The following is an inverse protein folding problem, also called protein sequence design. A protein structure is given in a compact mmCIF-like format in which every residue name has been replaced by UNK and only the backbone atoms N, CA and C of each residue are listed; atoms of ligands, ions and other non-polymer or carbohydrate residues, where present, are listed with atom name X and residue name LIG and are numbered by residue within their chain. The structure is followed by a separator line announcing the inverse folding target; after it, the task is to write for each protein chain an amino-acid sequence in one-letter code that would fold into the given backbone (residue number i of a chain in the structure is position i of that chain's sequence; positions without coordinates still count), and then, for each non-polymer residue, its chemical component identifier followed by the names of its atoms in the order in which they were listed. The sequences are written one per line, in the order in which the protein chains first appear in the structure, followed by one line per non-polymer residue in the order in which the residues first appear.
data_IF_313638274908
#
_entry.id   IF_313638274908
#
_cell.length_a   1.000
_cell.length_b   1.000
_cell.length_c   1.000
_cell.angle_alpha   90.00
_cell.angle_beta   90.00
_cell.angle_gamma   90.00
#
_symmetry.space_group_name_H-M   'P 1'
#
loop_
_entity.id
_entity.type
_entity.pdbx_description
1 polymer ?
#
# COMPACT_ATOMS: atom_id res chain seq x y z
N UNK A 1 28.54 2.73 -40.98
CA UNK A 1 27.95 1.59 -39.54
C UNK A 1 26.56 1.41 -38.38
N UNK A 2 26.20 0.20 -38.50
CA UNK A 2 24.87 -0.38 -38.26
C UNK A 2 25.68 -1.11 -36.86
N UNK A 3 24.76 -0.10 -36.03
CA UNK A 3 25.07 -0.63 -34.41
C UNK A 3 24.02 -2.16 -34.58
N UNK A 4 24.87 -3.35 -34.25
CA UNK A 4 24.20 -4.35 -33.90
C UNK A 4 23.88 -4.59 -32.28
N UNK A 5 22.11 -4.22 -32.61
CA UNK A 5 21.61 -3.67 -31.14
C UNK A 5 21.45 -5.40 -30.43
N UNK A 6 20.90 -6.36 -31.01
CA UNK A 6 21.15 -7.98 -30.51
C UNK A 6 22.50 -8.61 -29.62
N UNK A 7 23.74 -8.23 -29.99
CA UNK A 7 24.72 -7.80 -29.56
C UNK A 7 25.41 -6.90 -28.43
N UNK A 8 24.70 -5.69 -28.38
CA UNK A 8 24.74 -4.96 -27.40
C UNK A 8 23.85 -5.72 -25.94
N UNK A 9 22.52 -6.10 -26.66
CA UNK A 9 21.67 -6.86 -25.34
C UNK A 9 22.09 -7.85 -25.01
N UNK A 10 23.02 -8.88 -26.02
CA UNK A 10 23.36 -9.73 -25.04
C UNK A 10 24.67 -9.46 -23.96
N UNK A 11 25.66 -8.70 -24.16
CA UNK A 11 26.31 -7.98 -23.76
C UNK A 11 26.03 -7.10 -22.46
N UNK A 12 24.80 -6.84 -22.24
CA UNK A 12 24.42 -5.91 -21.32
C UNK A 12 23.29 -7.10 -20.26
N UNK A 13 23.12 -8.02 -20.93
CA UNK A 13 22.32 -9.16 -20.14
C UNK A 13 23.05 -10.24 -19.55
N UNK A 14 24.45 -10.69 -20.35
CA UNK A 14 25.58 -11.84 -19.65
C UNK A 14 26.64 -11.26 -19.25
N UNK A 15 27.01 -9.79 -18.73
CA UNK A 15 28.20 -9.35 -19.04
C UNK A 15 27.95 -9.46 -17.15
N UNK A 16 29.12 -10.83 -16.44
CA UNK A 16 29.44 -10.74 -15.30
C UNK A 16 29.92 -9.76 -14.46
N UNK A 17 28.50 -9.60 -13.58
CA UNK A 17 28.60 -8.64 -12.35
C UNK A 17 29.91 -9.17 -11.06
N UNK A 18 30.86 -9.49 -11.90
CA UNK A 18 32.00 -10.19 -10.73
C UNK A 18 33.39 -8.93 -11.02
N UNK A 19 33.77 -7.94 -11.57
CA UNK A 19 34.78 -7.33 -11.13
C UNK A 19 34.67 -5.58 -11.58
N UNK A 20 33.53 -5.15 -10.32
CA UNK A 20 33.41 -3.47 -9.88
C UNK A 20 33.34 -3.46 -8.62
N UNK A 21 34.30 -3.57 -7.63
CA UNK A 21 34.81 -3.65 -6.37
C UNK A 21 36.39 -3.38 -6.30
N UNK A 22 36.56 -2.39 -6.57
CA UNK A 22 38.11 -1.90 -6.39
C UNK A 22 38.33 -1.00 -7.40
N UNK A 23 38.43 0.51 -7.26
CA UNK A 23 38.67 1.38 -8.01
C UNK A 23 38.11 2.91 -7.57
N UNK A 24 38.42 3.67 -6.98
CA UNK A 24 38.45 5.35 -6.82
C UNK A 24 38.13 6.10 -8.10
N UNK A 25 36.98 6.12 -8.60
CA UNK A 25 36.17 6.73 -9.35
C UNK A 25 34.67 6.72 -9.31
N UNK A 26 34.00 7.66 -8.74
CA UNK A 26 32.57 7.75 -8.53
C UNK A 26 31.89 8.07 -9.93
N UNK A 27 31.11 7.39 -10.80
CA UNK A 27 30.15 7.26 -11.59
C UNK A 27 29.07 7.25 -11.21
N UNK A 28 28.02 8.19 -11.99
CA UNK A 28 26.73 8.80 -11.60
C UNK A 28 25.66 6.85 -11.22
N UNK A 29 25.82 6.50 -10.03
CA UNK A 29 25.11 5.04 -10.12
C UNK A 29 23.81 5.23 -10.18
N UNK A 30 23.04 6.81 -9.94
CA UNK A 30 21.46 6.74 -9.81
C UNK A 30 20.63 6.59 -11.09
N UNK A 31 21.66 6.43 -11.90
CA UNK A 31 21.12 6.74 -13.47
C UNK A 31 20.93 5.43 -13.99
N UNK A 32 21.53 4.62 -13.45
CA UNK A 32 22.29 2.81 -14.12
C UNK A 32 20.87 2.25 -12.87
N UNK A 33 20.57 2.51 -11.72
CA UNK A 33 19.31 2.00 -11.02
C UNK A 33 18.01 2.23 -11.28
N UNK A 34 17.93 3.88 -11.68
CA UNK A 34 16.85 4.17 -12.11
C UNK A 34 16.39 3.05 -13.39
N UNK A 35 17.15 3.48 -14.42
CA UNK A 35 16.88 2.86 -15.77
C UNK A 35 16.43 1.53 -15.57
N UNK A 36 16.93 0.37 -14.40
CA UNK A 36 16.67 -0.90 -15.13
C UNK A 36 15.77 -1.37 -13.69
N UNK A 37 15.19 -0.05 -13.08
CA UNK A 37 13.90 0.25 -12.21
C UNK A 37 12.98 0.10 -13.02
N UNK A 38 12.86 1.29 -14.17
CA UNK A 38 12.00 1.61 -14.93
C UNK A 38 12.04 0.53 -15.99
N UNK A 39 12.98 -0.11 -16.74
CA UNK A 39 12.80 -1.20 -17.34
C UNK A 39 11.62 -2.88 -16.66
N UNK A 40 12.45 -3.01 -15.38
CA UNK A 40 11.19 -4.00 -14.94
C UNK A 40 9.90 -3.94 -14.53
N UNK A 41 9.78 -2.33 -14.13
CA UNK A 41 8.25 -2.21 -14.01
C UNK A 41 7.49 -2.09 -15.22
N UNK A 42 7.89 -1.83 -16.54
CA UNK A 42 7.10 -1.79 -17.70
C UNK A 42 7.32 -3.12 -18.09
N UNK A 43 8.04 -3.92 -17.29
CA UNK A 43 8.14 -5.49 -18.15
C UNK A 43 6.72 -6.04 -17.61
N UNK A 44 6.60 -5.99 -15.72
CA UNK A 44 5.69 -6.03 -15.05
C UNK A 44 4.23 -5.83 -15.79
N UNK A 45 4.08 -4.87 -16.04
CA UNK A 45 2.88 -4.10 -16.40
C UNK A 45 2.33 -4.90 -17.64
N UNK A 46 3.29 -4.80 -18.73
CA UNK A 46 3.22 -5.76 -20.33
C UNK A 46 2.95 -7.30 -19.97
N UNK A 47 3.40 -8.12 -19.03
CA UNK A 47 2.90 -9.18 -18.74
C UNK A 47 1.68 -9.76 -17.70
N UNK A 48 1.17 -8.24 -17.21
CA UNK A 48 0.07 -8.71 -16.49
C UNK A 48 -0.93 -8.39 -17.88
N UNK A 49 -1.05 -7.53 -18.24
CA UNK A 49 -1.83 -7.21 -19.54
C UNK A 49 -2.18 -8.47 -20.47
N UNK A 50 -0.72 -9.45 -20.78
CA UNK A 50 -1.00 -10.51 -21.37
C UNK A 50 -1.36 -11.77 -20.77
N UNK A 51 -1.25 -12.01 -19.20
CA UNK A 51 -1.89 -12.65 -18.82
C UNK A 51 -3.90 -12.53 -18.82
N UNK A 52 -4.35 -11.38 -18.61
CA UNK A 52 -5.34 -11.05 -19.10
C UNK A 52 -5.95 -11.02 -20.21
N UNK A 53 -5.17 -11.39 -21.06
CA UNK A 53 -5.98 -11.52 -22.43
C UNK A 53 -6.30 -12.81 -23.14
N UNK A 54 -5.85 -13.47 -22.35
CA UNK A 54 -6.10 -15.18 -23.13
C UNK A 54 -6.93 -15.83 -22.26
N UNK A 55 -7.93 -14.95 -21.39
CA UNK A 55 -8.62 -15.72 -20.87
C UNK A 55 -10.24 -15.37 -21.42
N UNK A 56 -10.35 -14.31 -22.34
CA UNK A 56 -11.97 -13.91 -22.94
C UNK A 56 -11.77 -13.71 -24.39
N UNK A 57 -12.30 -14.96 -24.88
CA UNK A 57 -13.09 -14.74 -26.14
C UNK A 57 -13.76 -16.59 -25.49
N UNK A 58 -14.81 -15.82 -25.07
CA UNK A 58 -16.10 -16.57 -24.81
C UNK A 58 -17.49 -15.79 -24.92
N UNK A 59 -18.55 -15.88 -26.42
CA UNK A 59 -19.14 -15.30 -27.14
C UNK A 59 -20.38 -14.63 -26.01
N UNK A 60 -20.38 -13.26 -26.80
CA UNK A 60 -21.50 -12.10 -26.26
C UNK A 60 -22.87 -13.31 -26.22
N UNK A 61 -23.48 -13.39 -25.57
CA UNK A 61 -25.44 -13.70 -25.56
C UNK A 61 -25.85 -12.39 -24.56
N UNK A 62 -26.45 -11.65 -25.68
CA UNK A 62 -27.31 -10.14 -24.98
C UNK A 62 -28.47 -11.44 -24.46
N UNK A 63 -29.17 -10.79 -23.46
CA UNK A 63 -30.04 -11.50 -22.45
C UNK A 63 -30.07 -11.31 -20.97
N UNK A 64 -31.47 -10.62 -21.01
CA UNK A 64 -31.84 -10.06 -19.97
C UNK A 64 -31.96 -10.77 -18.77
N UNK A 65 -31.62 -10.03 -17.50
CA UNK A 65 -31.35 -10.64 -15.92
C UNK A 65 -32.55 -9.62 -15.37
N UNK A 66 -33.63 -9.81 -15.50
CA UNK A 66 -34.66 -10.23 -14.14
C UNK A 66 -34.81 -11.27 -13.50
N UNK A 67 -34.83 -9.96 -12.31
CA UNK A 67 -35.49 -10.00 -11.05
C UNK A 67 -35.17 -11.30 -10.63
N UNK A 68 -34.49 -12.27 -10.15
CA UNK A 68 -34.02 -13.11 -9.44
C UNK A 68 -33.11 -12.96 -7.88
N UNK A 69 -33.87 -11.87 -6.66
CA UNK A 69 -33.63 -12.11 -5.28
C UNK A 69 -33.78 -13.67 -4.63
N UNK A 70 -32.75 -14.51 -5.15
CA UNK A 70 -32.18 -15.43 -4.13
C UNK A 70 -31.21 -15.09 -3.24
N UNK A 71 -31.62 -15.07 -2.20
CA UNK A 71 -30.81 -15.02 -1.12
C UNK A 71 -30.45 -16.23 -1.03
N UNK A 72 -28.87 -16.24 -1.68
CA UNK A 72 -28.22 -17.32 -0.53
C UNK A 72 -27.23 -17.20 0.27
N UNK A 73 -28.33 -17.80 1.60
CA UNK A 73 -27.80 -17.39 3.09
C UNK A 73 -27.01 -18.87 2.68
N UNK A 74 -25.69 -18.26 2.20
CA UNK A 74 -24.78 -19.18 2.55
C UNK A 74 -24.28 -19.34 3.98
N UNK A 75 -23.93 -20.48 4.59
CA UNK A 75 -23.39 -20.39 6.10
C UNK A 75 -22.53 -19.91 6.72
N UNK A 76 -23.18 -18.48 6.96
CA UNK A 76 -21.67 -17.82 7.84
C UNK A 76 -21.25 -18.58 8.61
N UNK A 77 -19.98 -19.22 8.69
CA UNK A 77 -19.04 -19.60 9.66
C UNK A 77 -18.94 -18.50 10.67
N UNK A 78 -19.09 -18.80 11.92
CA UNK A 78 -18.74 -18.19 13.04
C UNK A 78 -17.59 -17.06 12.94
N UNK A 79 -16.37 -17.14 12.19
CA UNK A 79 -15.50 -16.55 11.85
C UNK A 79 -15.92 -15.21 10.60
N UNK A 80 -17.37 -15.34 10.29
CA UNK A 80 -17.58 -14.63 9.28
C UNK A 80 -18.80 -13.37 9.94
N UNK A 81 -18.69 -13.06 11.12
CA UNK A 81 -19.37 -12.05 11.98
C UNK A 81 -18.96 -10.65 11.54
N UNK A 82 -19.25 -10.39 10.25
CA UNK A 82 -19.35 -8.72 9.74
C UNK A 82 -20.52 -7.78 10.50
N UNK A 83 -20.05 -6.82 11.05
CA UNK A 83 -21.15 -5.64 11.57
C UNK A 83 -22.46 -6.15 10.19
N UNK A 84 -24.11 -6.52 10.86
CA UNK A 84 -25.23 -6.32 10.27
C UNK A 84 -25.00 -4.79 10.03
N UNK A 85 -25.84 -4.60 8.81
CA UNK A 85 -26.55 -2.95 8.22
C UNK A 85 -27.21 -2.59 9.43
N UNK A 86 -27.33 -1.35 9.46
CA UNK A 86 -27.45 -0.77 10.58
C UNK A 86 -28.85 0.86 9.68
N UNK A 87 -29.94 0.32 9.16
CA UNK A 87 -30.87 1.37 9.01
C UNK A 87 -30.51 2.36 9.53
N UNK A 88 -30.74 2.97 8.77
CA UNK A 88 -30.78 4.55 9.11
C UNK A 88 -29.20 5.49 9.82
N UNK A 89 -28.18 4.53 9.48
CA UNK A 89 -26.93 4.74 9.85
C UNK A 89 -26.74 5.83 9.01
N UNK A 90 -25.48 7.05 9.17
CA UNK A 90 -24.99 7.94 8.44
C UNK A 90 -24.49 7.59 7.34
N UNK A 91 -24.41 7.91 6.18
CA UNK A 91 -23.51 7.14 4.48
C UNK A 91 -22.56 7.56 5.42
N UNK A 92 -21.83 6.27 4.51
CA UNK A 92 -20.41 6.19 4.78
C UNK A 92 -19.69 6.32 6.30
N UNK A 93 -20.71 5.42 7.53
CA UNK A 93 -20.63 5.37 8.84
C UNK A 93 -20.68 3.86 8.90
N UNK A 94 -20.06 3.29 9.66
CA UNK A 94 -20.65 1.70 9.93
C UNK A 94 -21.91 1.02 10.01
N UNK A 95 -21.93 -0.19 9.41
CA UNK A 95 -23.12 -0.64 9.14
C UNK A 95 -24.15 0.18 8.37
N UNK A 96 -23.25 1.11 7.57
CA UNK A 96 -24.38 1.94 6.24
C UNK A 96 -24.69 1.35 5.31
N UNK A 97 -25.45 1.39 4.26
CA UNK A 97 -25.23 1.14 2.65
C UNK A 97 -24.85 1.76 2.15
N UNK A 98 -24.20 1.25 1.21
CA UNK A 98 -23.11 1.54 0.13
C UNK A 98 -24.15 2.27 -0.66
N UNK A 99 -25.35 2.00 -1.14
CA UNK A 99 -26.17 2.60 -2.01
C UNK A 99 -26.49 3.94 -1.40
N UNK A 100 -26.15 4.64 -0.04
CA UNK A 100 -26.49 5.65 0.75
C UNK A 100 -25.19 6.73 0.51
N UNK A 101 -23.97 6.23 0.34
CA UNK A 101 -22.77 6.21 -0.37
C UNK A 101 -22.72 7.12 -1.81
N UNK A 102 -23.69 8.30 -1.61
CA UNK A 102 -23.72 9.06 -2.90
C UNK A 102 -22.99 10.37 -3.09
N UNK A 103 -22.39 10.63 -4.00
CA UNK A 103 -21.58 12.24 -3.77
C UNK A 103 -22.74 13.24 -3.80
N UNK A 104 -22.73 14.59 -3.07
CA UNK A 104 -23.48 15.50 -2.73
C UNK A 104 -22.54 16.68 -3.30
N UNK A 105 -23.00 18.02 -3.42
CA UNK A 105 -22.38 19.47 -4.14
C UNK A 105 -21.48 19.29 -5.16
N UNK A 106 -20.66 20.08 -5.73
CA UNK A 106 -19.75 20.43 -7.08
C UNK A 106 -19.63 18.98 -7.60
N UNK A 107 -19.69 18.65 -8.95
CA UNK A 107 -19.19 17.48 -9.51
C UNK A 107 -17.48 17.44 -10.03
N UNK A 108 -17.18 18.94 -9.51
CA UNK A 108 -16.10 19.22 -9.91
C UNK A 108 -14.42 18.63 -9.13
N UNK A 109 -15.36 18.33 -7.76
CA UNK A 109 -14.11 17.44 -6.30
C UNK A 109 -14.57 16.49 -6.84
N UNK A 110 -13.45 15.55 -6.78
CA UNK A 110 -13.03 14.41 -6.96
C UNK A 110 -12.31 13.59 -5.73
N UNK A 111 -12.76 12.58 -5.34
CA UNK A 111 -11.74 11.73 -4.25
C UNK A 111 -11.31 10.70 -4.86
N UNK A 112 -9.70 10.87 -4.54
CA UNK A 112 -9.19 9.33 -5.46
C UNK A 112 -7.91 8.46 -4.35
N UNK A 113 -7.90 7.45 -3.97
CA UNK A 113 -7.47 6.46 -3.44
C UNK A 113 -5.69 6.25 -3.83
N UNK A 114 -4.71 6.57 -3.74
CA UNK A 114 -2.95 6.30 -4.12
C UNK A 114 -2.54 5.49 -3.58
N UNK A 115 -1.89 4.76 -3.80
CA UNK A 115 -0.69 3.74 -3.04
C UNK A 115 0.94 4.10 -2.65
N UNK A 116 1.01 4.93 -4.05
CA UNK A 116 2.82 5.64 -3.96
C UNK A 116 2.57 6.62 -4.56
N UNK A 117 3.50 7.38 -4.13
CA UNK A 117 3.62 8.85 -4.56
C UNK A 117 5.46 8.73 -4.91
N UNK A 118 6.25 8.84 -6.15
CA UNK A 118 7.68 8.92 -6.39
C UNK A 118 7.78 10.41 -6.00
N UNK A 119 9.47 10.81 -5.76
CA UNK A 119 9.84 11.85 -5.58
C UNK A 119 9.21 12.69 -6.20
N UNK A 120 8.61 12.48 -7.80
CA UNK A 120 8.65 13.44 -8.82
C UNK A 120 6.93 13.85 -8.64
N UNK A 121 6.38 13.38 -7.69
CA UNK A 121 4.83 13.96 -7.27
C UNK A 121 3.98 13.08 -8.11
N UNK A 122 4.31 11.81 -8.37
CA UNK A 122 3.33 11.11 -9.82
C UNK A 122 2.56 10.41 -8.66
N UNK A 123 1.38 10.39 -8.12
CA UNK A 123 0.86 9.11 -8.22
C UNK A 123 0.62 7.82 -8.95
N UNK A 124 1.07 6.63 -8.80
CA UNK A 124 1.49 5.55 -9.29
C UNK A 124 -0.10 5.12 -9.48
N UNK A 125 -0.79 4.43 -10.16
CA UNK A 125 -1.88 3.38 -10.05
C UNK A 125 -1.14 2.05 -9.52
N UNK A 126 -0.55 1.50 -8.62
CA UNK A 126 0.17 0.63 -8.19
C UNK A 126 -1.12 -0.34 -7.47
N UNK A 127 -1.51 -1.48 -7.98
CA UNK A 127 -2.51 -2.45 -7.70
C UNK A 127 -2.61 -2.16 -6.28
N UNK A 128 -3.46 -2.02 -5.57
CA UNK A 128 -3.89 -1.87 -3.87
C UNK A 128 -4.08 -3.39 -3.38
N UNK A 129 -4.08 -4.45 -3.79
CA UNK A 129 -4.76 -5.76 -3.67
C UNK A 129 -3.66 -7.11 -4.38
N UNK A 130 -3.26 -7.64 -4.21
CA UNK A 130 -3.89 -8.75 -2.49
C UNK A 130 -2.78 -8.09 -1.26
N UNK A 131 -3.73 -8.14 -0.04
CA UNK A 131 -2.80 -7.79 1.03
C UNK A 131 -2.90 -8.74 1.98
N UNK A 132 -1.71 -9.02 2.64
CA UNK A 132 -1.50 -9.76 3.67
C UNK A 132 -1.86 -9.30 5.14
N UNK A 133 -1.23 -8.38 5.24
CA UNK A 133 -1.58 -7.24 6.58
C UNK A 133 -2.99 -6.72 6.18
N UNK A 134 -3.22 -5.86 7.34
CA UNK A 134 -4.81 -5.25 7.57
C UNK A 134 -4.01 -4.13 7.60
N UNK A 135 -2.96 -3.43 6.59
CA UNK A 135 -2.87 -2.26 6.34
C UNK A 135 -2.88 -1.90 5.31
N UNK A 136 -3.67 -0.94 4.90
CA UNK A 136 -4.15 -0.09 3.59
C UNK A 136 -2.75 1.58 2.81
N UNK A 137 -1.61 1.00 2.81
CA UNK A 137 -0.80 2.14 2.47
C UNK A 137 -1.52 3.07 1.75
N UNK A 138 -2.34 3.87 1.89
CA UNK A 138 -3.31 4.51 0.62
C UNK A 138 -3.51 6.19 1.08
N UNK A 139 -3.28 6.73 0.02
CA UNK A 139 -4.06 8.27 0.46
C UNK A 139 -4.92 8.61 -0.22
N UNK A 140 -5.42 9.39 0.30
CA UNK A 140 -6.95 10.27 0.00
C UNK A 140 -6.85 11.57 -1.09
N UNK A 141 -6.76 11.87 -2.12
CA UNK A 141 -6.37 12.88 -2.58
C UNK A 141 -7.52 13.63 -3.65
N UNK A 142 -8.08 15.08 -3.09
CA UNK A 142 -8.73 15.53 -3.71
C UNK A 142 -7.98 16.14 -4.98
N UNK A 143 -9.21 16.30 -6.09
CA UNK A 143 -8.80 17.38 -7.29
C UNK A 143 -10.37 18.19 -7.24
N UNK A 144 -9.68 19.56 -7.79
CA UNK A 144 -10.27 20.57 -8.09
C UNK A 144 -10.13 21.65 -7.07
N UNK A 145 -9.79 21.43 -5.92
CA UNK A 145 -9.68 22.71 -5.26
C UNK A 145 -8.59 23.40 -5.10
N UNK A 146 -8.45 24.45 -5.52
CA UNK A 146 -7.38 25.62 -5.58
C UNK A 146 -6.92 25.71 -3.89
N UNK A 147 -6.40 25.09 -3.24
CA UNK A 147 -5.61 25.15 -1.81
C UNK A 147 -4.56 26.45 -2.08
N UNK A 148 -4.93 27.58 -1.78
CA UNK A 148 -4.21 28.61 -1.28
C UNK A 148 -2.84 28.66 -0.37
N UNK A 149 -2.21 28.20 -0.82
CA UNK A 149 -0.84 27.61 0.17
C UNK A 149 -0.27 28.65 1.63
N UNK A 150 -0.88 28.17 2.56
CA UNK A 150 -1.15 27.99 3.93
C UNK A 150 0.33 27.34 4.51
N UNK A 151 1.03 27.70 5.18
CA UNK A 151 1.91 27.12 6.00
C UNK A 151 1.32 27.03 7.23
N UNK A 152 1.04 25.48 7.46
CA UNK A 152 0.54 25.04 8.54
C UNK A 152 1.97 23.86 10.05
N UNK A 153 2.49 24.83 10.69
CA UNK A 153 2.95 23.59 11.48
C UNK A 153 2.04 22.81 12.23
N UNK A 154 1.91 21.92 12.67
CA UNK A 154 0.85 20.69 13.66
C UNK A 154 0.13 19.94 12.57
N UNK A 155 -0.71 19.17 13.57
CA UNK A 155 -2.01 18.62 13.46
C UNK A 155 -2.92 19.41 13.41
N UNK A 156 -3.55 20.10 12.35
CA UNK A 156 -4.14 20.98 11.58
C UNK A 156 -5.79 20.07 11.57
N UNK A 157 -7.26 20.36 12.25
CA UNK A 157 -7.77 19.76 11.55
C UNK A 157 -7.85 20.66 9.86
N UNK A 158 -8.16 19.62 8.64
CA UNK A 158 -8.24 20.26 7.40
C UNK A 158 -8.64 21.83 7.52
N UNK A 159 -7.96 22.54 6.34
CA UNK A 159 -8.57 24.20 7.24
C UNK A 159 -10.01 24.19 6.61
N UNK A 160 -10.76 23.35 6.19
CA UNK A 160 -12.59 23.17 5.80
C UNK A 160 -13.01 22.76 6.52
N UNK A 161 -12.22 22.25 7.70
CA UNK A 161 -13.56 21.21 8.97
C UNK A 161 -13.50 20.17 8.50
N UNK A 162 -13.67 19.32 7.14
CA UNK A 162 -13.86 18.29 6.74
C UNK A 162 -13.26 17.39 7.04
N UNK A 163 -13.91 15.80 6.74
CA UNK A 163 -13.54 14.60 7.39
C UNK A 163 -12.74 13.67 5.81
N UNK A 164 -11.64 13.31 6.29
CA UNK A 164 -11.06 12.38 4.81
C UNK A 164 -11.00 10.94 5.32
N UNK A 165 -12.15 10.28 4.51
CA UNK A 165 -12.02 8.25 5.21
C UNK A 165 -11.67 7.69 4.18
N UNK A 166 -11.38 6.36 4.06
CA UNK A 166 -11.33 5.25 3.57
C UNK A 166 -12.56 4.45 4.24
N UNK A 167 -13.72 4.05 3.64
CA UNK A 167 -14.67 3.18 3.88
C UNK A 167 -14.14 2.23 2.63
N UNK A 168 -14.30 0.93 3.61
CA UNK A 168 -14.19 0.08 3.48
C UNK A 168 -16.16 -1.32 3.55
N UNK A 169 -15.91 -1.69 2.18
CA UNK A 169 -17.50 -2.35 1.96
C UNK A 169 -17.15 -3.91 1.79
N UNK A 170 -18.43 -5.09 2.29
CA UNK A 170 -18.16 -6.15 2.25
C UNK A 170 -19.92 -6.18 2.06
N UNK A 171 -20.08 -7.25 1.22
CA UNK A 171 -21.55 -6.94 0.46
C UNK A 171 -22.71 -6.05 1.02
N UNK A 172 -21.97 -4.92 0.30
CA UNK A 172 -22.78 -3.58 0.40
C UNK A 172 -22.95 -2.95 1.35
N UNK A 173 -22.81 -3.07 2.72
CA UNK A 173 -22.46 -3.01 4.10
C UNK A 173 -21.21 -2.16 4.39
N UNK A 174 -21.30 -1.33 4.68
CA UNK A 174 -19.71 -0.48 5.61
C UNK A 174 -19.40 -1.41 6.41
N UNK A 175 -18.20 -1.72 6.43
CA UNK A 175 -17.70 -2.55 7.52
C UNK A 175 -16.52 -2.37 8.29
N UNK A 176 -15.66 -1.47 7.96
CA UNK A 176 -14.94 -0.27 8.69
C UNK A 176 -14.18 0.96 8.05
N UNK A 177 -14.08 1.92 8.61
CA UNK A 177 -13.54 3.58 8.22
C UNK A 177 -12.17 3.51 8.60
N UNK A 178 -11.74 3.71 8.04
CA UNK A 178 -9.84 4.67 8.17
C UNK A 178 -10.09 5.84 7.65
N UNK A 179 -10.07 6.86 8.96
CA UNK A 179 -10.06 7.91 9.16
C UNK A 179 -8.31 8.62 8.26
N UNK A 180 -8.18 9.13 7.11
CA UNK A 180 -7.26 9.59 6.42
C UNK A 180 -6.78 10.79 7.41
N UNK A 181 -6.13 10.41 8.60
CA UNK A 181 -5.70 11.46 9.40
C UNK A 181 -4.36 11.73 8.76
N UNK A 182 -3.97 13.17 8.68
CA UNK A 182 -2.80 14.20 8.78
C UNK A 182 -2.51 13.95 9.85
N UNK A 183 -1.04 13.37 10.01
CA UNK A 183 0.34 13.90 10.53
C UNK A 183 0.53 14.96 10.53
N UNK A 184 0.69 15.77 11.41
CA UNK A 184 1.13 17.34 11.21
C UNK A 184 1.74 17.51 10.04
N UNK A 185 3.02 16.96 9.28
CA UNK A 185 3.98 16.94 9.08
C UNK A 185 3.91 17.06 7.53
N UNK A 186 3.14 16.94 7.01
CA UNK A 186 3.74 16.60 5.35
C UNK A 186 2.69 17.18 4.16
N UNK A 187 2.11 18.17 4.29
CA UNK A 187 1.21 19.14 3.14
C UNK A 187 1.62 19.64 2.57
N UNK A 188 2.31 18.60 1.37
CA UNK A 188 3.01 18.65 0.10
C UNK A 188 1.95 19.60 -1.06
N UNK A 189 2.22 20.64 -1.33
CA UNK A 189 1.39 21.32 -2.72
C UNK A 189 2.19 21.01 -3.63
N UNK A 190 2.16 20.06 -4.76
CA UNK A 190 2.32 19.78 -5.94
C UNK A 190 1.73 21.40 -6.62
N UNK A 191 3.16 22.43 -6.88
CA UNK A 191 2.94 23.49 -7.99
C UNK A 191 2.12 23.29 -8.93
N UNK A 192 2.37 22.30 -9.32
CA UNK A 192 1.90 21.99 -11.03
C UNK A 192 0.47 21.54 -10.75
N UNK A 193 -0.09 20.26 -9.93
CA UNK A 193 -1.01 20.11 -9.81
C UNK A 193 -2.22 20.22 -8.62
N UNK A 194 -3.15 20.90 -8.18
CA UNK A 194 -3.64 21.25 -7.65
C UNK A 194 -4.44 20.38 -6.70
N UNK A 195 -3.77 19.27 -6.20
CA UNK A 195 -3.85 18.03 -5.78
C UNK A 195 -4.18 18.36 -3.90
N UNK A 196 -4.46 18.24 -3.27
CA UNK A 196 -3.72 18.06 -1.49
C UNK A 196 -3.74 16.36 -1.27
N UNK A 197 -2.97 16.42 -0.92
CA UNK A 197 -2.55 14.94 -0.73
C UNK A 197 -2.85 14.93 1.01
N UNK A 198 -3.72 14.32 1.50
CA UNK A 198 -4.14 13.54 3.10
C UNK A 198 -4.40 12.21 2.94
N UNK A 199 -3.49 11.80 3.87
CA UNK A 199 -3.60 10.14 4.05
C UNK A 199 -2.83 10.13 5.23
N UNK A 200 -2.99 8.69 6.04
CA UNK A 200 -1.64 8.26 7.02
C UNK A 200 -0.62 7.90 6.71
N UNK A 201 0.21 8.77 7.19
CA UNK A 201 1.78 7.79 6.93
C UNK A 201 2.25 6.62 8.16
N UNK A 202 1.34 6.63 8.47
CA UNK A 202 0.70 5.54 9.78
C UNK A 202 -0.61 4.40 9.53
N UNK A 203 0.32 3.54 8.95
CA UNK A 203 -0.84 2.10 8.25
C UNK A 203 -1.83 1.54 8.99
N UNK A 204 -2.84 2.42 9.00
CA UNK A 204 -4.13 2.09 10.47
C UNK A 204 -4.27 0.83 9.66
N UNK A 205 -4.47 -0.26 10.98
CA UNK A 205 -4.96 -1.63 10.83
C UNK A 205 -6.08 -1.41 10.58
N UNK A 206 -6.34 -2.15 9.42
CA UNK A 206 -8.04 -2.82 8.88
C UNK A 206 -8.79 -3.41 9.80
N UNK A 207 -9.21 -2.64 10.98
CA UNK A 207 -9.96 -3.08 11.62
C UNK A 207 -11.76 -2.86 11.47
N UNK A 208 -12.33 -3.62 11.78
CA UNK A 208 -13.74 -3.92 11.66
C UNK A 208 -14.84 -2.82 12.85
N UNK A 209 -15.51 -2.15 12.09
CA UNK A 209 -16.30 -1.35 13.29
C UNK A 209 -16.38 -2.35 14.50
N UNK A 210 -16.56 -1.27 15.65
CA UNK A 210 -16.64 -1.63 16.81
C UNK A 210 -17.86 -1.25 17.28
N UNK A 211 -18.18 -0.22 17.01
CA UNK A 211 -19.78 0.59 17.04
C UNK A 211 -20.28 1.30 15.46
N UNK A 212 -21.59 1.10 15.89
CA UNK A 212 -21.79 2.31 14.47
C UNK A 212 -20.89 3.50 14.30
N UNK A 213 -20.41 3.94 15.76
CA UNK A 213 -19.83 5.19 15.66
C UNK A 213 -18.06 5.23 15.63
N UNK A 214 -18.03 3.89 16.13
CA UNK A 214 -16.38 4.03 15.92
C UNK A 214 -15.76 2.81 15.21
N UNK A 215 -14.17 3.15 14.86
CA UNK A 215 -13.45 2.35 14.10
C UNK A 215 -12.98 1.38 15.58
N UNK A 216 -12.06 0.31 15.69
CA UNK A 216 -11.71 -0.58 16.64
C UNK A 216 -12.36 -1.45 17.03
N UNK A 217 -12.96 -2.14 16.27
CA UNK A 217 -13.08 -3.63 16.79
C UNK A 217 -12.31 -4.68 16.45
N UNK A 218 -12.84 -5.47 16.05
CA UNK A 218 -11.58 -6.74 15.76
C UNK A 218 -11.01 -6.75 13.99
N UNK A 219 -9.59 -7.15 14.33
CA UNK A 219 -9.40 -6.53 12.46
C UNK A 219 -10.22 -7.85 11.59
N UNK A 220 -10.07 -6.73 10.50
CA UNK A 220 -11.05 -7.82 9.04
C UNK A 220 -11.13 -8.86 8.98
N UNK A 221 -11.58 -9.91 8.42
CA UNK A 221 -10.80 -11.50 8.13
C UNK A 221 -10.62 -11.36 6.69
N UNK A 222 -10.06 -12.04 6.47
CA UNK A 222 -9.57 -12.20 4.82
C UNK A 222 -11.02 -12.65 4.27
N UNK A 223 -10.82 -12.14 2.93
CA UNK A 223 -12.11 -12.08 1.97
C UNK A 223 -12.27 -10.91 0.90
N UNK A 224 -12.70 -10.35 -0.14
CA UNK A 224 -13.25 -9.56 -0.62
C UNK A 224 -13.71 -8.16 -0.38
N UNK A 225 -13.12 -7.17 -0.60
CA UNK A 225 -13.96 -5.62 0.04
C UNK A 225 -13.82 -4.89 -0.89
N UNK A 226 -14.69 -3.91 -1.10
CA UNK A 226 -14.61 -2.25 -1.83
C UNK A 226 -13.82 -1.66 -1.08
N UNK A 227 -13.07 -0.50 -1.40
CA UNK A 227 -12.44 0.38 -0.68
C UNK A 227 -13.31 2.09 -1.32
N UNK A 228 -14.05 2.39 -0.47
CA UNK A 228 -14.39 3.91 -1.24
C UNK A 228 -13.10 5.36 -0.37
N UNK A 229 -12.66 6.03 -1.42
CA UNK A 229 -12.38 7.22 -0.38
C UNK A 229 -13.23 8.19 -0.27
N UNK A 230 -13.47 8.62 0.37
CA UNK A 230 -14.77 9.83 0.83
C UNK A 230 -14.04 10.76 1.87
N UNK A 231 -14.41 11.53 0.89
CA UNK A 231 -14.08 12.85 1.68
C UNK A 231 -15.69 14.36 1.64
N UNK A 232 -15.86 14.17 3.11
CA UNK A 232 -16.72 15.25 3.47
C UNK A 232 -16.05 17.23 3.40
N UNK A 233 -16.53 17.69 2.69
CA UNK A 233 -15.96 18.90 3.30
C UNK A 233 -16.92 20.51 2.96
N UNK A 234 -16.50 21.68 3.06
CA UNK A 234 -17.64 22.41 3.44
C UNK A 234 -18.54 23.24 2.12
N UNK A 235 -19.28 23.14 2.00
CA UNK A 235 -20.25 23.55 0.58
C UNK A 235 -20.42 25.07 0.63
N UNK A 236 -19.28 25.81 -0.07
CA UNK A 236 -19.43 27.44 -0.01
C UNK A 236 -20.62 27.66 -0.60
N UNK A 237 -21.56 26.69 -1.58
CA UNK A 237 -22.66 27.20 -2.32
C UNK A 237 -24.04 27.62 -1.33
N UNK A 238 -23.83 26.55 0.04
CA UNK A 238 -25.26 26.44 1.03
C UNK A 238 -24.48 26.98 2.30
N UNK A 239 -24.95 27.94 2.64
CA UNK A 239 -24.19 28.60 4.11
C UNK A 239 -24.40 27.59 5.46
N UNK A 240 -22.64 27.18 6.10
CA UNK A 240 -23.13 25.64 6.64
C UNK A 240 -23.26 24.77 6.08
N UNK A 241 -23.48 24.90 4.81
CA UNK A 241 -23.36 23.21 4.51
C UNK A 241 -22.21 22.38 4.41
N UNK A 242 -22.88 21.32 4.08
CA UNK A 242 -21.90 20.06 4.02
C UNK A 242 -21.68 19.28 2.90
N UNK A 243 -20.85 19.14 1.93
CA UNK A 243 -20.86 18.29 0.44
C UNK A 243 -19.99 17.16 0.90
N UNK A 244 -20.17 15.84 -0.02
CA UNK A 244 -19.34 14.94 -0.65
C UNK A 244 -18.88 14.46 -1.10
N UNK A 245 -17.47 14.38 -1.34
CA UNK A 245 -17.19 13.28 -2.79
C UNK A 245 -16.99 11.90 -2.08
N UNK A 246 -17.23 11.10 -3.34
CA UNK A 246 -17.19 9.94 -3.40
C UNK A 246 -16.16 9.32 -4.82
N UNK A 247 -15.02 8.40 -4.63
CA UNK A 247 -14.53 8.62 -5.79
C UNK A 247 -14.49 6.67 -5.94
N UNK A 248 -14.29 6.54 -6.90
CA UNK A 248 -14.62 5.68 -7.48
C UNK A 248 -13.80 4.27 -6.97
N UNK A 249 -14.59 2.71 -6.60
CA UNK A 249 -14.54 1.45 -6.13
C UNK A 249 -13.00 1.24 -6.44
N UNK A 250 -12.34 0.68 -5.45
CA UNK A 250 -11.37 0.06 -5.44
C UNK A 250 -11.55 -1.28 -5.10
N UNK A 251 -11.23 -2.47 -5.90
CA UNK A 251 -11.09 -3.61 -5.09
C UNK A 251 -9.77 -4.27 -4.17
N UNK A 252 -10.33 -4.71 -2.99
CA UNK A 252 -9.50 -5.23 -2.08
C UNK A 252 -9.51 -6.61 -1.98
N UNK A 253 -8.04 -7.60 -1.82
CA UNK A 253 -8.39 -8.64 -1.62
C UNK A 253 -7.52 -8.76 -0.41
N UNK A 254 -7.78 -9.52 1.15
CA UNK A 254 -7.34 -9.42 1.90
C UNK A 254 -7.01 -11.01 1.83
N UNK A 255 -5.62 -11.33 2.71
CA UNK A 255 -5.41 -12.80 2.38
C UNK A 255 -5.46 -13.11 4.08
N UNK A 256 -5.15 -14.25 4.14
CA UNK A 256 -5.15 -14.72 5.67
C UNK A 256 -3.84 -14.49 6.46
N UNK A 257 -4.14 -13.87 7.73
CA UNK A 257 -3.03 -13.65 8.40
C UNK A 257 -2.04 -14.79 8.12
N UNK A 258 -0.91 -14.52 8.04
CA UNK A 258 0.56 -15.54 7.92
C UNK A 258 1.01 -15.52 9.65
N UNK A 259 1.58 -16.71 9.31
CA UNK A 259 1.85 -17.33 11.18
C UNK A 259 3.50 -16.65 10.84
N UNK A 260 4.01 -16.26 12.75
CA UNK A 260 4.98 -15.72 13.07
C UNK A 260 6.19 -16.45 11.72
N UNK A 261 7.58 -16.09 11.70
CA UNK A 261 8.16 -17.21 10.76
C UNK A 261 8.63 -17.88 11.94
N UNK A 262 9.07 -19.44 10.80
CA UNK A 262 9.89 -20.30 11.69
C UNK A 262 10.91 -20.34 10.97
N UNK A 263 12.16 -21.35 11.63
CA UNK A 263 13.13 -21.75 10.67
C UNK A 263 14.63 -21.19 10.77
N UNK A 264 14.67 -20.00 11.45
CA UNK A 264 15.43 -19.04 11.54
C UNK A 264 16.64 -19.84 12.19
N UNK A 265 18.12 -19.83 12.03
CA UNK A 265 18.55 -19.96 12.51
C UNK A 265 18.87 -20.26 14.45
N UNK A 266 19.57 -20.74 15.35
CA UNK A 266 19.56 -20.70 16.31
C UNK A 266 20.56 -19.25 17.03
N UNK A 267 21.32 -19.23 16.08
CA UNK A 267 22.08 -17.78 16.28
C UNK A 267 21.77 -16.48 15.85
N UNK A 268 20.32 -16.87 14.96
CA UNK A 268 19.57 -15.31 15.08
C UNK A 268 19.21 -14.42 15.80
N UNK A 269 19.44 -13.32 15.67
CA UNK A 269 19.16 -12.18 16.89
C UNK A 269 17.63 -12.34 17.22
N UNK A 270 17.05 -12.94 18.38
CA UNK A 270 15.74 -13.07 19.04
C UNK A 270 15.30 -11.84 19.23
N UNK A 271 15.66 -10.66 19.10
CA UNK A 271 15.80 -9.23 19.26
C UNK A 271 15.46 -8.63 18.10
N UNK A 272 15.46 -8.99 17.21
CA UNK A 272 15.55 -8.57 15.92
C UNK A 272 14.03 -9.00 15.20
N UNK A 273 12.54 -8.23 15.12
CA UNK A 273 11.47 -8.60 14.77
C UNK A 273 11.10 -8.98 13.23
N UNK A 274 11.28 -10.23 12.88
CA UNK A 274 10.89 -10.49 11.43
C UNK A 274 9.39 -10.71 10.86
N UNK A 275 9.03 -10.19 10.07
CA UNK A 275 7.80 -10.80 9.42
C UNK A 275 7.25 -11.84 9.31
N UNK A 276 5.84 -12.62 9.47
CA UNK A 276 5.74 -13.77 8.87
C UNK A 276 5.66 -13.98 7.78
N UNK A 277 5.98 -15.34 7.21
CA UNK A 277 6.26 -15.63 5.82
C UNK A 277 7.05 -17.05 5.65
N UNK A 278 6.87 -17.47 4.28
CA UNK A 278 8.22 -18.43 3.66
C UNK A 278 9.40 -18.11 3.74
N UNK A 279 9.94 -18.82 5.08
CA UNK A 279 11.69 -18.55 4.74
C UNK A 279 12.20 -18.88 3.44
N UNK A 280 13.16 -18.46 3.02
CA UNK A 280 13.86 -18.27 1.75
C UNK A 280 15.02 -18.66 2.15
N UNK A 281 16.37 -18.02 2.67
CA UNK A 281 17.21 -18.18 3.53
C UNK A 281 17.32 -17.41 4.56
N UNK A 282 18.04 -17.75 5.39
CA UNK A 282 18.67 -17.18 6.28
C UNK A 282 20.05 -17.06 6.60
N UNK A 283 21.31 -16.27 6.12
CA UNK A 283 22.51 -16.50 6.17
C UNK A 283 23.36 -15.50 7.52
N UNK A 284 24.26 -16.13 7.67
CA UNK A 284 25.34 -14.99 8.48
C UNK A 284 26.17 -14.69 7.41
N UNK A 285 26.59 -13.60 7.45
CA UNK A 285 27.46 -12.81 6.63
C UNK A 285 28.91 -12.38 7.52
N UNK A 286 29.85 -13.66 7.23
CA UNK A 286 30.89 -13.95 8.03
C UNK A 286 31.65 -13.70 6.70
N UNK A 287 32.50 -12.41 7.02
CA UNK A 287 32.91 -11.48 6.07
C UNK A 287 34.00 -10.21 6.69
N UNK A 288 35.48 -10.03 6.37
CA UNK A 288 36.53 -8.87 6.57
C UNK A 288 35.85 -7.65 6.29
N UNK A 289 34.47 -7.44 5.16
CA UNK A 289 33.52 -6.14 4.64
C UNK A 289 32.61 -5.86 5.60
N UNK A 290 31.74 -7.10 5.99
CA UNK A 290 30.57 -7.01 6.61
C UNK A 290 30.08 -7.80 7.51
N UNK A 291 30.52 -8.35 8.60
CA UNK A 291 29.42 -8.94 9.90
C UNK A 291 28.17 -8.93 9.87
N UNK A 292 26.95 -10.02 10.13
CA UNK A 292 25.62 -9.89 10.67
C UNK A 292 24.77 -10.85 9.64
N UNK A 293 24.01 -10.40 9.42
CA UNK A 293 22.67 -11.22 8.76
C UNK A 293 22.06 -11.16 7.70
N UNK A 294 21.55 -11.84 6.28
CA UNK A 294 20.96 -11.30 5.33
C UNK A 294 20.05 -12.66 5.44
N UNK A 295 18.65 -11.88 5.83
CA UNK A 295 17.66 -12.96 5.83
C UNK A 295 16.53 -12.51 4.82
N UNK A 296 15.88 -13.75 4.00
CA UNK A 296 14.94 -13.38 2.71
C UNK A 296 13.36 -14.01 2.84
N UNK A 297 12.68 -13.55 3.15
CA UNK A 297 11.09 -13.46 3.25
C UNK A 297 10.36 -13.76 1.96
N UNK A 298 10.14 -15.08 1.71
CA UNK A 298 8.75 -14.80 0.49
C UNK A 298 7.69 -14.32 1.35
N UNK A 299 6.91 -13.39 0.89
CA UNK A 299 5.71 -12.90 1.55
C UNK A 299 4.40 -12.95 0.58
N UNK A 300 3.79 -13.22 0.94
CA UNK A 300 2.42 -13.15 0.24
C UNK A 300 2.00 -11.65 0.09
N UNK A 301 1.10 -11.11 -0.82
CA UNK A 301 0.53 -9.85 -1.39
C UNK A 301 1.61 -8.29 -1.27
N UNK A 302 1.02 -7.77 -1.76
CA UNK A 302 1.82 -6.09 -1.96
C UNK A 302 2.39 -5.45 -0.90
N UNK A 303 2.20 -5.57 0.82
CA UNK A 303 2.08 -5.46 1.82
C UNK A 303 3.28 -5.41 2.28
N UNK A 304 4.23 -6.39 1.83
CA UNK A 304 5.26 -6.90 2.94
C UNK A 304 6.19 -6.17 3.46
N UNK A 305 6.68 -5.25 2.72
CA UNK A 305 7.44 -3.78 3.33
C UNK A 305 6.77 -3.00 4.12
N UNK A 306 5.61 -2.79 4.04
CA UNK A 306 4.67 -2.13 4.82
C UNK A 306 4.22 -2.68 5.90
N UNK A 307 4.10 -4.10 6.49
CA UNK A 307 4.52 -5.09 7.70
C UNK A 307 5.59 -5.26 8.05
N UNK A 308 7.21 -5.10 7.85
CA UNK A 308 8.08 -5.26 7.68
C UNK A 308 8.53 -3.90 8.82
N UNK A 309 7.79 -2.71 8.42
CA UNK A 309 8.01 -1.40 8.81
C UNK A 309 7.49 -1.58 10.31
N UNK A 310 6.43 -2.02 9.68
CA UNK A 310 5.52 -1.77 10.99
C UNK A 310 5.47 -2.77 12.08
N UNK A 311 5.98 -3.83 12.11
CA UNK A 311 6.90 -5.03 12.59
C UNK A 311 8.30 -4.27 13.36
N UNK A 312 9.21 -3.83 12.82
CA UNK A 312 9.95 -2.82 13.73
C UNK A 312 9.87 -1.52 14.47
N UNK A 313 8.49 -0.76 14.23
CA UNK A 313 7.96 -0.09 14.88
C UNK A 313 7.62 -0.29 16.43
N UNK A 314 6.96 -1.73 16.35
CA UNK A 314 6.89 -2.45 17.51
C UNK A 314 7.54 -2.04 18.79
N UNK A 315 9.24 -2.08 18.39
CA UNK A 315 10.24 -2.27 18.90
C UNK A 315 10.95 -0.94 19.32
N UNK A 316 10.25 0.40 19.60
CA UNK A 316 10.66 1.58 19.40
C UNK A 316 12.35 1.76 18.71
N UNK A 317 12.55 1.31 17.35
CA UNK A 317 13.52 1.24 17.40
C UNK A 317 14.20 2.73 16.90
N UNK A 318 15.34 2.74 16.67
CA UNK A 318 16.14 4.47 16.64
C UNK A 318 15.97 4.32 15.19
N UNK A 319 14.95 5.24 14.34
CA UNK A 319 15.42 5.45 13.01
C UNK A 319 15.99 6.32 12.42
N UNK A 320 16.98 5.45 11.63
CA UNK A 320 18.48 6.15 10.57
C UNK A 320 17.99 7.10 9.32
N UNK A 321 16.87 5.96 8.51
CA UNK A 321 16.49 6.31 6.56
C UNK A 321 15.55 5.65 6.51
N UNK A 322 14.13 6.50 6.64
CA UNK A 322 13.20 5.96 6.01
C UNK A 322 13.35 6.61 4.19
N UNK A 323 13.65 6.08 3.59
CA UNK A 323 13.59 5.86 2.19
C UNK A 323 11.76 5.60 1.90
N UNK A 324 11.11 6.59 1.70
CA UNK A 324 9.60 6.32 1.40
C UNK A 324 9.57 5.02 0.42
N UNK A 325 9.42 3.90 0.39
CA UNK A 325 9.22 3.06 -0.79
C UNK A 325 8.20 3.22 -2.01
N UNK A 326 8.85 3.97 -3.01
CA UNK A 326 8.79 4.30 -4.51
C UNK A 326 9.53 3.46 -5.09
N UNK A 327 10.53 2.97 -4.80
CA UNK A 327 11.54 1.97 -5.52
C UNK A 327 11.68 0.58 -4.83
N UNK A 328 12.45 -0.19 -5.79
CA UNK A 328 12.49 -1.46 -5.21
C UNK A 328 14.25 -1.68 -4.20
N UNK A 329 14.31 -0.78 -4.57
CA UNK A 329 16.11 0.27 -3.77
C UNK A 329 15.92 0.79 -2.82
N UNK A 330 14.17 1.21 -2.27
CA UNK A 330 14.54 1.38 -0.87
C UNK A 330 14.00 0.89 0.09
N UNK A 331 15.18 1.51 1.30
CA UNK A 331 15.36 0.64 2.30
C UNK A 331 14.97 1.46 3.65
N UNK A 332 14.47 0.45 4.74
CA UNK A 332 13.50 0.86 5.52
C UNK A 332 15.34 0.74 6.89
N UNK A 333 15.83 1.65 7.43
CA UNK A 333 16.86 1.64 8.31
C UNK A 333 16.47 2.22 9.82
N UNK A 334 16.28 1.30 10.55
CA UNK A 334 16.43 1.80 11.61
C UNK A 334 17.11 0.77 12.70
N UNK A 335 18.20 1.52 14.16
CA UNK A 335 18.14 0.39 15.02
C UNK A 335 17.31 0.11 15.96
N UNK A 336 17.63 -1.58 16.30
CA UNK A 336 17.20 -1.98 17.77
C UNK A 336 18.09 -2.91 18.46
N UNK A 337 17.95 -2.70 19.45
CA UNK A 337 19.12 -2.99 20.29
C UNK A 337 20.42 -2.74 19.58
N UNK A 338 21.48 -3.97 19.67
CA UNK A 338 22.84 -3.94 18.60
C UNK A 338 22.68 -3.75 17.76
N UNK A 339 21.29 -3.98 17.05
CA UNK A 339 21.51 -4.30 15.46
C UNK A 339 20.86 -3.17 14.52
N UNK A 340 21.83 -2.52 13.64
CA UNK A 340 20.98 -1.69 12.43
C UNK A 340 20.99 -2.28 11.96
N UNK A 341 19.38 -2.43 11.34
CA UNK A 341 18.01 -2.95 10.65
C UNK A 341 17.76 -2.56 9.28
N UNK A 342 17.83 -2.89 7.97
CA UNK A 342 17.51 -2.30 6.80
C UNK A 342 16.85 -3.42 6.16
N UNK A 343 15.43 -3.16 5.57
CA UNK A 343 14.50 -4.25 5.15
C UNK A 343 14.00 -3.73 4.31
N UNK A 344 13.85 -4.30 2.98
CA UNK A 344 13.28 -3.84 1.43
C UNK A 344 12.93 -4.72 0.68
N UNK A 345 11.93 -4.25 0.11
CA UNK A 345 10.97 -5.28 -1.40
C UNK A 345 11.92 -6.14 -2.15
N UNK A 346 11.91 -7.18 -2.50
CA UNK A 346 12.26 -8.05 -3.23
C UNK A 346 11.40 -8.59 -4.08
N UNK A 347 12.19 -9.25 -5.52
CA UNK A 347 11.25 -10.18 -6.24
C UNK A 347 12.34 -11.54 -6.48
N UNK A 348 12.17 -12.62 -6.21
CA UNK A 348 12.87 -13.91 -6.53
C UNK A 348 12.73 -13.91 -8.36
N UNK A 349 13.29 -14.56 -8.99
CA UNK A 349 13.40 -14.79 -10.57
C UNK A 349 12.51 -15.40 -10.88
N UNK A 350 11.18 -16.12 -10.26
CA UNK A 350 10.08 -16.36 -10.64
C UNK A 350 9.19 -15.45 -10.37
N UNK A 351 9.54 -14.44 -9.97
CA UNK A 351 8.66 -13.26 -9.74
C UNK A 351 7.65 -13.10 -8.42
N UNK A 352 8.15 -14.29 -7.07
CA UNK A 352 7.32 -13.85 -5.96
C UNK A 352 7.71 -13.11 -5.34
N UNK A 353 7.45 -12.21 -4.76
CA UNK A 353 7.37 -11.02 -3.92
C UNK A 353 8.00 -11.43 -2.84
N UNK A 354 9.29 -10.86 -2.38
CA UNK A 354 9.80 -10.96 -0.94
C UNK A 354 10.23 -9.65 0.06
N UNK A 355 10.46 -9.90 1.02
CA UNK A 355 11.37 -8.84 2.25
C UNK A 355 12.64 -9.58 2.53
N UNK A 356 13.77 -8.32 1.75
CA UNK A 356 14.87 -8.71 2.50
C UNK A 356 15.41 -7.79 3.62
N UNK A 357 15.94 -8.79 5.12
CA UNK A 357 16.28 -8.32 5.70
C UNK A 357 17.91 -8.19 5.89
N UNK A 358 18.92 -6.70 6.47
CA UNK A 358 19.89 -6.72 6.38
C UNK A 358 20.25 -6.26 7.90
N UNK A 359 20.77 -7.47 8.45
CA UNK A 359 21.15 -6.89 10.02
C UNK A 359 22.82 -6.73 10.02
N UNK A 360 22.87 -5.95 10.81
CA UNK A 360 24.64 -5.06 10.74
C UNK A 360 24.92 -4.52 12.54
N UNK A 361 25.78 -5.58 13.85
CA UNK A 361 26.02 -5.72 14.61
C UNK A 361 26.81 -3.73 14.65
N UNK A 362 26.30 -2.97 15.90
CA UNK A 362 27.14 -1.88 15.99
C UNK A 362 27.66 -1.95 16.85
#
# INVERSE_FOLDING_TARGET
MTIDLARTLHDAVDGTGTTFLLGHGRPDQDAVAETVGHLATRIRTRRAVRAGTRAGVGLVAVGAIAAFGGQLVGRRGADDLLPAAVPGAAPGTCGSSVADLVPTGDAAVSATLSTAYDESGTASDVPLSPLVGRHLPAFVMLTGETIKKRSLGGVTPLPDGGTRDVVIVRGGTVVATLPATMDGTSLWTDQASSRLRVGTELASNLVTCATSQSAGGEPLPAGSYTAYPVVEYRDMSVPGGTARAVGAPILLTLLPQVPPLSGLPDAFPADVPIIGGRLLGASELDGTLASGWLVTVAVDGVDGVTRALDSLRGFAPRWQKISIPSSATDTVAATIGSWDVAAHAGLTDDGQSTVVYRLTPR
#
